data_IF_942246516363
#
_entry.id   IF_942246516363
#
_cell.length_a   1.000
_cell.length_b   1.000
_cell.length_c   1.000
_cell.angle_alpha   90.00
_cell.angle_beta   90.00
_cell.angle_gamma   90.00
#
_symmetry.space_group_name_H-M   'P 1'
#
loop_
_entity.id
_entity.type
_entity.pdbx_description
1 polymer ?
#
# COMPACT_ATOMS: atom_id res chain seq x y z
N UNK A 1 -16.22 19.15 -5.66
CA UNK A 1 -16.40 17.88 -4.76
C UNK A 1 -15.37 16.76 -5.26
N UNK A 2 -14.74 16.50 -6.29
CA UNK A 2 -14.21 15.33 -7.36
C UNK A 2 -12.83 15.09 -6.56
N UNK A 3 -11.94 16.88 -6.10
CA UNK A 3 -10.84 16.37 -5.70
C UNK A 3 -10.64 15.59 -4.41
N UNK A 4 -11.45 15.94 -3.36
CA UNK A 4 -11.31 15.01 -1.91
C UNK A 4 -11.86 13.37 -2.59
N UNK A 5 -12.23 13.22 -3.36
CA UNK A 5 -12.38 11.35 -3.54
C UNK A 5 -11.24 11.03 -3.75
N UNK A 6 -10.36 11.64 -4.95
CA UNK A 6 -9.33 11.35 -5.47
C UNK A 6 -8.49 10.90 -5.07
N UNK A 7 -7.98 12.40 -3.84
CA UNK A 7 -6.40 12.67 -2.96
C UNK A 7 -6.69 11.36 -1.67
N UNK A 8 -8.21 11.07 -1.44
CA UNK A 8 -8.50 9.75 -0.68
C UNK A 8 -8.65 8.57 -1.17
N UNK A 9 -9.01 8.14 -2.50
CA UNK A 9 -8.92 7.09 -3.47
C UNK A 9 -6.73 6.98 -3.28
N UNK A 10 -5.88 7.96 -3.38
CA UNK A 10 -5.13 7.71 -3.39
C UNK A 10 -4.07 7.05 -2.28
N UNK A 11 -4.62 7.55 -1.02
CA UNK A 11 -4.24 7.19 0.44
C UNK A 11 -4.24 6.03 0.74
N UNK A 12 -5.89 5.36 0.17
CA UNK A 12 -6.21 4.66 0.39
C UNK A 12 -5.33 2.93 -0.54
N UNK A 13 -5.28 3.50 -2.26
CA UNK A 13 -4.45 2.62 -2.77
C UNK A 13 -2.66 2.50 -1.83
N UNK A 14 -2.07 3.61 -1.48
CA UNK A 14 -1.32 3.49 -0.90
C UNK A 14 -0.99 2.24 0.02
N UNK A 15 -2.02 2.74 1.29
CA UNK A 15 -2.76 1.23 2.40
C UNK A 15 -2.32 0.17 1.58
N UNK A 16 -3.45 -0.02 0.61
CA UNK A 16 -3.43 -1.33 0.32
C UNK A 16 -1.90 -1.65 -0.19
N UNK A 17 -1.47 -1.14 -1.23
CA UNK A 17 0.08 -1.69 -1.20
C UNK A 17 0.67 -2.02 -0.09
N UNK A 18 1.00 -1.29 0.79
CA UNK A 18 1.93 -1.86 1.75
C UNK A 18 1.30 -3.03 3.04
N UNK A 19 -0.50 -3.31 2.83
CA UNK A 19 -0.97 -4.56 3.14
C UNK A 19 -0.34 -5.59 2.09
N UNK A 20 -0.47 -5.57 0.96
CA UNK A 20 0.09 -6.19 -0.07
C UNK A 20 1.59 -6.37 -0.17
N UNK A 21 2.11 -5.71 0.12
CA UNK A 21 3.45 -5.98 0.30
C UNK A 21 3.96 -6.72 1.96
N UNK A 22 3.27 -6.23 2.98
CA UNK A 22 3.20 -6.78 4.25
C UNK A 22 2.63 -8.22 4.32
N UNK A 23 1.22 -9.14 3.85
CA UNK A 23 1.04 -10.00 3.31
C UNK A 23 1.90 -11.20 2.39
N UNK A 24 2.52 -10.58 1.62
CA UNK A 24 3.64 -11.07 0.72
C UNK A 24 5.26 -11.31 1.85
N UNK A 25 5.59 -10.83 2.28
CA UNK A 25 6.56 -11.25 3.31
C UNK A 25 6.11 -12.35 4.71
N UNK A 26 4.31 -12.32 4.88
CA UNK A 26 4.33 -13.01 5.93
C UNK A 26 3.99 -14.72 4.99
N UNK A 27 3.69 -14.38 3.81
CA UNK A 27 3.84 -15.88 3.02
C UNK A 27 5.21 -16.42 3.10
N UNK A 28 6.49 -15.53 2.80
CA UNK A 28 7.49 -15.67 2.58
C UNK A 28 8.37 -16.33 3.87
N UNK A 29 8.18 -15.36 5.02
CA UNK A 29 8.29 -16.23 6.36
C UNK A 29 7.70 -17.42 6.69
N UNK A 30 6.47 -17.52 6.25
CA UNK A 30 5.31 -18.97 6.76
C UNK A 30 5.84 -20.03 6.07
N UNK A 31 6.32 -19.95 4.82
CA UNK A 31 7.11 -20.94 3.98
C UNK A 31 8.83 -21.14 4.36
N UNK A 32 9.27 -20.37 4.80
CA UNK A 32 10.65 -20.17 5.05
C UNK A 32 10.33 -21.60 6.61
N UNK A 33 9.54 -20.85 7.48
CA UNK A 33 9.53 -21.38 8.76
C UNK A 33 8.95 -22.88 8.45
N UNK A 34 8.19 -22.76 7.68
CA UNK A 34 8.20 -24.57 7.42
C UNK A 34 9.14 -25.10 7.14
N UNK A 35 9.81 -24.54 6.23
CA UNK A 35 10.94 -25.49 4.70
C UNK A 35 12.24 -25.09 5.74
N UNK A 36 12.08 -24.60 7.24
CA UNK A 36 13.28 -24.83 8.20
C UNK A 36 13.07 -25.86 9.35
N UNK A 37 11.78 -26.03 9.72
CA UNK A 37 11.45 -26.29 10.66
C UNK A 37 11.44 -28.14 11.06
N UNK A 38 12.84 -28.35 11.45
CA UNK A 38 13.05 -29.94 11.39
C UNK A 38 12.01 -30.99 12.04
N UNK A 39 10.79 -30.71 12.86
CA UNK A 39 10.50 -31.08 13.56
C UNK A 39 9.20 -31.43 12.56
N UNK A 40 9.06 -30.99 11.45
CA UNK A 40 7.64 -31.28 10.95
C UNK A 40 8.24 -32.18 9.79
N UNK A 41 9.90 -32.39 9.74
CA UNK A 41 10.01 -33.66 8.43
C UNK A 41 10.69 -35.06 9.35
N UNK A 42 10.70 -34.63 11.19
CA UNK A 42 10.71 -35.93 11.86
C UNK A 42 9.96 -36.78 11.57
N UNK A 43 8.41 -36.19 11.87
CA UNK A 43 7.76 -37.16 11.87
C UNK A 43 6.89 -37.94 11.05
N UNK A 44 7.44 -37.94 9.69
CA UNK A 44 7.37 -38.57 8.19
C UNK A 44 7.97 -40.36 8.58
N UNK A 45 9.22 -40.32 9.29
CA UNK A 45 9.95 -41.44 9.73
C UNK A 45 9.61 -42.38 10.25
N UNK A 46 8.92 -42.06 11.24
CA UNK A 46 7.97 -42.68 12.32
C UNK A 46 6.80 -43.31 11.80
N UNK A 47 6.37 -43.11 11.27
CA UNK A 47 4.85 -43.34 11.09
C UNK A 47 5.06 -45.07 10.24
N UNK A 48 6.07 -44.83 9.27
CA UNK A 48 6.16 -45.87 8.68
C UNK A 48 7.05 -47.15 9.44
N UNK A 49 7.78 -47.27 10.51
CA UNK A 49 7.81 -48.13 11.23
C UNK A 49 7.11 -49.17 12.59
N UNK A 50 6.04 -47.99 12.74
CA UNK A 50 4.77 -48.64 12.89
C UNK A 50 4.10 -49.27 12.55
N UNK A 51 4.07 -49.56 11.12
CA UNK A 51 3.08 -49.91 10.31
C UNK A 51 3.23 -51.46 9.88
N UNK A 52 5.06 -51.14 9.76
CA UNK A 52 5.71 -52.70 9.74
C UNK A 52 5.71 -53.70 10.95
N UNK A 53 5.18 -52.87 12.07
CA UNK A 53 5.53 -53.98 13.52
C UNK A 53 4.14 -54.60 13.57
N UNK A 54 2.92 -54.32 13.14
CA UNK A 54 1.79 -54.64 13.49
C UNK A 54 1.19 -55.76 12.62
N UNK A 55 1.67 -56.33 11.71
CA UNK A 55 1.29 -57.85 11.68
C UNK A 55 1.61 -59.16 11.77
N UNK A 56 0.73 -59.77 13.01
CA UNK A 56 1.12 -61.31 13.18
C UNK A 56 0.80 -62.01 12.55
N UNK A 57 1.04 -63.40 12.23
CA UNK A 57 0.99 -64.59 11.71
C UNK A 57 -0.63 -65.08 11.77
N UNK A 58 -1.69 -65.11 11.23
CA UNK A 58 -3.09 -65.58 11.92
C UNK A 58 -2.98 -67.32 11.16
N UNK A 59 -2.91 -67.93 12.84
CA UNK A 59 -3.18 -69.58 13.22
C UNK A 59 -4.27 -69.63 14.22
N UNK A 60 -5.22 -69.80 13.82
CA UNK A 60 -6.15 -70.58 14.56
C UNK A 60 -6.52 -71.08 16.27
N UNK A 61 -8.09 -70.24 16.11
CA UNK A 61 -9.09 -71.04 17.67
C UNK A 61 -8.83 -70.44 19.01
N UNK A 62 -10.35 -70.28 18.87
CA UNK A 62 -10.63 -69.46 20.37
C UNK A 62 -11.22 -68.72 21.29
N UNK A 63 -12.61 -68.89 21.33
CA UNK A 63 -13.27 -68.61 21.84
C UNK A 63 -13.70 -67.07 22.92
N UNK A 64 -14.94 -66.64 23.31
CA UNK A 64 -15.35 -65.44 24.09
C UNK A 64 -15.00 -64.18 24.39
N UNK A 65 -15.59 -63.12 24.43
CA UNK A 65 -17.32 -62.99 24.61
C UNK A 65 -17.62 -61.73 24.70
N UNK A 66 -18.62 -60.85 24.11
CA UNK A 66 -19.75 -59.52 24.83
C UNK A 66 -19.28 -58.78 25.56
N UNK A 67 -19.44 -57.67 24.89
CA UNK A 67 -20.41 -56.52 24.72
C UNK A 67 -20.61 -55.35 24.17
N UNK A 68 -21.21 -55.32 22.89
CA UNK A 68 -22.35 -54.66 23.18
C UNK A 68 -22.21 -52.99 23.26
N UNK A 69 -22.38 -52.22 22.43
CA UNK A 69 -23.38 -51.68 21.56
C UNK A 69 -22.92 -49.63 22.05
N UNK A 70 -24.29 -48.85 21.56
CA UNK A 70 -24.60 -48.69 20.45
C UNK A 70 -24.95 -47.08 19.56
N UNK A 71 -24.94 -47.40 18.58
CA UNK A 71 -25.84 -46.42 17.31
C UNK A 71 -25.69 -44.86 17.61
N UNK A 72 -25.40 -44.23 16.98
CA UNK A 72 -26.54 -43.54 16.27
C UNK A 72 -26.39 -42.20 14.59
N UNK A 73 -27.06 -42.55 13.56
CA UNK A 73 -27.11 -41.58 12.67
C UNK A 73 -27.44 -40.42 12.98
N UNK A 74 -27.04 -39.27 12.32
CA UNK A 74 -28.38 -38.18 11.64
C UNK A 74 -27.13 -37.53 10.62
N UNK A 75 -27.77 -37.53 9.49
CA UNK A 75 -28.32 -37.05 8.34
C UNK A 75 -29.12 -35.85 8.53
N UNK A 76 -28.53 -34.99 8.62
CA UNK A 76 -29.61 -33.54 7.83
C UNK A 76 -28.93 -32.70 6.54
N UNK A 77 -29.98 -32.18 5.74
CA UNK A 77 -29.29 -31.25 4.62
C UNK A 77 -29.81 -30.04 5.33
N UNK A 78 -28.84 -28.59 4.60
CA UNK A 78 -29.42 -27.37 4.27
C UNK A 78 -29.40 -26.53 5.92
N UNK A 79 -28.55 -24.93 4.66
CA UNK A 79 -28.46 -23.66 5.80
C UNK A 79 -27.08 -23.59 6.77
N UNK A 80 -26.51 -22.67 6.00
CA UNK A 80 -25.69 -21.87 6.58
C UNK A 80 -25.08 -21.82 7.75
N UNK A 81 -23.96 -22.16 8.41
CA UNK A 81 -23.21 -21.60 9.56
C UNK A 81 -21.77 -22.04 9.11
N UNK A 82 -21.06 -21.34 9.39
CA UNK A 82 -19.48 -21.21 9.45
C UNK A 82 -19.37 -22.14 10.83
N UNK A 83 -18.16 -22.87 10.96
CA UNK A 83 -17.13 -23.19 11.88
C UNK A 83 -17.40 -25.21 11.76
N UNK A 84 -16.22 -25.74 11.31
CA UNK A 84 -15.66 -26.70 11.77
C UNK A 84 -14.07 -26.53 11.19
N UNK A 85 -13.60 -26.12 12.31
CA UNK A 85 -12.46 -25.91 12.72
C UNK A 85 -12.22 -27.31 13.59
N UNK A 86 -11.67 -28.44 12.81
CA UNK A 86 -11.36 -29.87 13.11
C UNK A 86 -10.14 -29.63 13.14
N UNK A 87 -9.08 -29.29 14.21
CA UNK A 87 -7.67 -30.02 14.48
C UNK A 87 -7.46 -31.10 13.56
N UNK A 88 -6.24 -30.93 13.16
CA UNK A 88 -5.16 -31.74 12.29
C UNK A 88 -3.95 -30.55 12.69
N UNK A 89 -2.90 -31.31 13.71
CA UNK A 89 -1.87 -30.34 13.75
C UNK A 89 -1.13 -30.55 12.80
N UNK A 90 -0.54 -29.09 12.37
CA UNK A 90 0.40 -28.78 11.43
C UNK A 90 0.68 -28.14 10.86
N UNK A 91 0.81 -26.53 10.53
CA UNK A 91 1.47 -25.61 9.86
C UNK A 91 0.96 -24.73 8.74
N UNK A 92 -0.56 -25.27 8.49
CA UNK A 92 -0.77 -24.75 7.32
C UNK A 92 -1.77 -23.78 7.49
N UNK A 93 -2.32 -23.47 8.67
CA UNK A 93 -3.28 -22.24 9.06
C UNK A 93 -2.68 -20.53 8.31
N UNK A 94 -1.44 -20.73 8.85
CA UNK A 94 -1.15 -19.02 8.86
C UNK A 94 -0.20 -18.95 7.26
N UNK A 95 -0.03 -19.93 6.46
CA UNK A 95 0.34 -19.37 4.92
C UNK A 95 -0.75 -19.88 4.23
N UNK A 96 -1.78 -20.26 4.40
CA UNK A 96 -3.18 -19.99 4.06
C UNK A 96 -4.34 -18.98 3.96
N UNK A 97 -3.78 -18.29 5.83
CA UNK A 97 -4.42 -17.15 5.76
C UNK A 97 -3.99 -15.78 5.22
N UNK A 98 -2.40 -15.76 4.77
CA UNK A 98 -1.57 -14.99 4.71
C UNK A 98 -1.72 -14.99 3.24
N UNK A 99 -1.79 -16.09 2.33
CA UNK A 99 -2.20 -15.88 1.03
C UNK A 99 -3.65 -15.68 0.93
N UNK A 100 -4.81 -15.98 1.51
CA UNK A 100 -5.58 -15.47 1.57
C UNK A 100 -5.40 -13.56 1.57
N UNK A 101 -5.08 -12.92 2.47
CA UNK A 101 -4.78 -11.75 2.63
C UNK A 101 -4.39 -10.90 1.51
N UNK A 102 -3.41 -11.56 1.58
CA UNK A 102 -2.40 -11.51 -0.25
C UNK A 102 -3.36 -11.07 -1.45
N UNK A 103 -3.95 -12.26 -1.68
CA UNK A 103 -5.35 -11.67 -2.81
C UNK A 103 -6.34 -10.98 -2.59
N UNK A 104 -6.66 -10.31 -1.43
CA UNK A 104 -7.35 -9.77 -0.79
C UNK A 104 -7.01 -8.38 -0.84
N UNK A 105 -6.26 -7.66 -0.34
CA UNK A 105 -5.30 -6.52 -0.69
C UNK A 105 -4.73 -6.36 -1.82
N UNK A 106 -4.28 -7.35 -2.97
CA UNK A 106 -4.08 -7.11 -4.43
C UNK A 106 -5.33 -6.92 -5.34
N UNK A 107 -6.74 -7.32 -4.83
CA UNK A 107 -7.95 -7.03 -5.47
C UNK A 107 -8.20 -5.79 -4.70
N UNK A 108 -8.21 -5.18 -3.41
CA UNK A 108 -8.48 -4.08 -3.27
C UNK A 108 -7.82 -3.52 -4.08
N UNK A 109 -6.28 -3.13 -3.96
CA UNK A 109 -5.27 -2.69 -5.04
C UNK A 109 -5.49 -2.05 -6.24
N UNK A 110 -6.03 -3.34 -6.93
CA UNK A 110 -6.83 -3.08 -8.13
C UNK A 110 -8.02 -2.19 -8.53
N UNK A 111 -9.26 -2.55 -7.50
CA UNK A 111 -10.36 -1.79 -7.56
C UNK A 111 -9.54 -0.02 -7.20
N UNK A 112 -8.49 0.47 -6.57
CA UNK A 112 -8.11 1.44 -6.31
C UNK A 112 -7.69 1.85 -7.55
N UNK A 113 -6.47 1.18 -8.20
CA UNK A 113 -5.98 1.84 -9.27
C UNK A 113 -7.27 2.09 -10.15
N UNK A 114 -8.07 0.76 -10.63
CA UNK A 114 -9.40 1.11 -11.25
C UNK A 114 -10.40 2.25 -11.18
N UNK A 115 -10.68 2.67 -9.76
CA UNK A 115 -11.40 3.59 -9.58
C UNK A 115 -10.58 4.87 -10.02
N UNK A 116 -9.57 5.21 -9.35
CA UNK A 116 -8.21 6.29 -10.04
C UNK A 116 -8.30 6.31 -11.55
N UNK A 117 -8.60 5.46 -12.38
CA UNK A 117 -8.41 5.27 -13.79
C UNK A 117 -9.84 5.51 -14.65
N UNK A 118 -10.98 5.06 -13.75
CA UNK A 118 -11.97 5.53 -13.94
C UNK A 118 -12.54 6.56 -14.22
N UNK A 119 -11.74 7.30 -12.44
CA UNK A 119 -12.38 9.10 -12.76
C UNK A 119 -11.69 9.85 -13.36
N UNK A 120 -10.33 8.88 -13.86
CA UNK A 120 -9.94 9.47 -15.31
C UNK A 120 -10.84 9.79 -16.47
N UNK A 121 -11.15 8.99 -16.98
CA UNK A 121 -12.45 9.22 -17.92
C UNK A 121 -13.56 9.71 -17.46
N UNK A 122 -14.25 9.41 -16.60
CA UNK A 122 -15.65 10.48 -15.95
C UNK A 122 -15.05 11.88 -16.20
N UNK A 123 -14.02 12.22 -16.70
CA UNK A 123 -13.68 13.27 -17.40
C UNK A 123 -13.59 13.68 -18.55
N UNK A 124 -14.99 12.95 -19.00
CA UNK A 124 -15.59 14.18 -19.93
C UNK A 124 -15.13 15.18 -20.39
N UNK A 125 -15.12 15.86 -21.16
CA UNK A 125 -13.73 16.95 -21.22
C UNK A 125 -14.27 18.37 -21.09
N UNK A 126 -14.72 18.63 -19.82
CA UNK A 126 -15.23 19.55 -19.21
C UNK A 126 -14.33 20.59 -18.06
N UNK A 127 -13.07 19.64 -17.86
CA UNK A 127 -12.36 20.79 -17.10
C UNK A 127 -11.08 20.98 -17.69
N UNK A 128 -10.58 21.25 -19.05
CA UNK A 128 -9.77 22.01 -19.40
C UNK A 128 -10.07 23.49 -19.49
N UNK A 129 -11.53 24.34 -19.05
CA UNK A 129 -11.45 25.40 -18.82
C UNK A 129 -11.62 26.11 -17.58
N UNK A 130 -11.57 25.25 -16.36
CA UNK A 130 -11.32 25.99 -15.22
C UNK A 130 -9.40 25.87 -15.18
N UNK A 131 -9.07 25.23 -15.02
CA UNK A 131 -7.58 24.55 -15.26
C UNK A 131 -7.05 26.04 -15.82
N UNK A 132 -7.38 26.01 -17.25
CA UNK A 132 -7.02 26.98 -18.54
C UNK A 132 -7.16 28.67 -18.10
N UNK A 133 -8.31 28.85 -17.40
CA UNK A 133 -8.78 30.20 -16.69
C UNK A 133 -8.08 30.68 -16.33
N UNK A 134 -7.67 29.28 -15.19
CA UNK A 134 -6.93 29.98 -13.81
C UNK A 134 -5.04 30.32 -14.39
N UNK A 135 -4.44 29.50 -15.00
CA UNK A 135 -3.67 29.70 -15.96
C UNK A 135 -3.51 30.86 -16.29
N UNK A 136 -4.36 31.41 -17.36
CA UNK A 136 -4.45 32.70 -18.05
C UNK A 136 -4.52 33.95 -17.04
N UNK A 137 -5.08 33.53 -15.80
CA UNK A 137 -5.05 34.54 -14.54
C UNK A 137 -3.85 34.53 -14.06
N UNK A 138 -2.91 33.84 -13.79
CA UNK A 138 -1.86 33.23 -13.46
C UNK A 138 -0.51 34.31 -13.99
N UNK A 139 -0.81 34.02 -15.51
CA UNK A 139 -0.05 34.60 -16.51
C UNK A 139 -0.22 35.83 -16.71
N UNK A 140 -1.50 36.80 -16.30
CA UNK A 140 -1.65 37.66 -16.79
C UNK A 140 -1.20 38.30 -14.77
N UNK A 141 -0.89 38.15 -14.07
CA UNK A 141 -0.92 38.52 -12.79
C UNK A 141 0.85 38.37 -12.74
N UNK A 142 1.58 37.24 -13.07
CA UNK A 142 3.27 37.13 -13.44
C UNK A 142 3.21 38.20 -13.91
N UNK A 143 2.78 38.46 -15.28
CA UNK A 143 3.00 39.66 -16.53
C UNK A 143 3.30 41.02 -15.57
N UNK A 144 2.06 41.00 -14.77
CA UNK A 144 2.17 42.57 -13.95
C UNK A 144 2.89 42.29 -12.92
N UNK A 145 3.12 41.61 -12.84
CA UNK A 145 4.52 41.87 -11.50
C UNK A 145 6.18 41.80 -12.15
N UNK A 146 6.10 41.03 -13.68
CA UNK A 146 7.58 41.71 -14.46
C UNK A 146 7.31 43.17 -14.32
N UNK A 147 6.14 43.93 -15.04
CA UNK A 147 6.17 45.07 -15.35
C UNK A 147 6.48 45.63 -14.02
N UNK A 148 5.94 45.64 -12.68
CA UNK A 148 5.96 46.18 -12.11
C UNK A 148 7.49 46.13 -11.29
N UNK A 149 8.06 45.35 -11.33
CA UNK A 149 9.55 44.78 -10.89
C UNK A 149 10.26 45.48 -11.52
N UNK A 150 9.89 46.04 -13.22
CA UNK A 150 10.82 46.59 -14.12
C UNK A 150 10.28 48.31 -13.92
N UNK A 151 9.18 48.77 -13.59
CA UNK A 151 9.41 49.97 -13.14
C UNK A 151 9.73 50.59 -11.98
N UNK A 152 10.10 49.42 -11.11
CA UNK A 152 10.66 49.46 -9.26
C UNK A 152 12.16 49.55 -9.75
N UNK A 153 13.04 48.65 -10.59
CA UNK A 153 14.23 48.63 -11.15
C UNK A 153 14.78 50.05 -11.51
N UNK A 154 13.69 50.64 -12.32
CA UNK A 154 13.92 51.95 -13.59
C UNK A 154 14.10 53.30 -12.35
N UNK A 155 13.14 53.33 -11.66
CA UNK A 155 13.22 54.04 -10.07
C UNK A 155 14.21 54.10 -9.62
N UNK A 156 14.51 52.83 -9.05
CA UNK A 156 15.90 53.05 -7.93
C UNK A 156 17.35 53.30 -8.79
N UNK A 157 17.43 53.36 -10.49
CA UNK A 157 18.45 53.34 -11.11
C UNK A 157 18.04 54.52 -11.29
N UNK A 158 16.86 55.67 -11.24
CA UNK A 158 17.19 56.90 -11.18
C UNK A 158 17.66 57.65 -9.96
N UNK A 159 17.11 57.03 -8.82
CA UNK A 159 17.77 57.25 -7.34
C UNK A 159 19.19 56.98 -7.09
N UNK A 160 19.82 56.32 -7.43
CA UNK A 160 21.29 55.83 -7.49
C UNK A 160 22.07 56.82 -8.68
N UNK A 161 21.58 57.27 -9.79
CA UNK A 161 21.88 58.33 -10.49
C UNK A 161 22.01 59.42 -10.13
N UNK A 162 20.78 59.57 -9.34
CA UNK A 162 20.91 61.32 -8.27
C UNK A 162 21.96 61.26 -7.49
N UNK A 163 21.66 60.20 -6.61
CA UNK A 163 22.86 60.04 -5.38
C UNK A 163 24.09 60.01 -5.95
N UNK A 164 24.58 59.24 -7.36
CA UNK A 164 26.46 59.53 -7.45
C UNK A 164 26.06 60.43 -8.17
N UNK A 165 25.47 61.80 -8.77
CA UNK A 165 25.57 62.94 -9.31
C UNK A 165 26.25 64.13 -7.86
N UNK A 166 25.24 63.74 -6.86
CA UNK A 166 24.64 64.54 -5.75
C UNK A 166 26.05 64.81 -4.95
N UNK A 167 26.61 63.15 -4.98
CA UNK A 167 28.23 62.60 -4.50
C UNK A 167 29.20 63.30 -5.35
N UNK A 168 29.37 63.37 -6.11
CA UNK A 168 29.98 63.85 -7.19
C UNK A 168 30.30 65.67 -7.18
N UNK A 169 28.66 65.76 -7.18
CA UNK A 169 29.19 67.85 -7.03
C UNK A 169 29.67 67.85 -5.43
N UNK A 170 28.97 67.36 -4.49
CA UNK A 170 29.95 67.46 -2.92
C UNK A 170 31.20 67.27 -3.20
N UNK A 171 31.85 66.37 -3.71
CA UNK A 171 33.44 66.49 -4.07
C UNK A 171 33.85 67.06 -4.63
N UNK A 172 33.34 67.86 -5.49
CA UNK A 172 34.13 68.93 -5.98
C UNK A 172 34.11 70.08 -5.45
N UNK A 173 33.02 70.60 -4.37
CA UNK A 173 33.22 71.44 -3.18
C UNK A 173 34.03 71.28 -1.85
N UNK A 174 34.14 69.88 -2.03
CA UNK A 174 35.23 68.95 -0.64
C UNK A 174 37.10 69.17 -0.99
N UNK A 175 37.44 69.55 -2.55
CA UNK A 175 38.12 69.86 -2.95
C UNK A 175 38.91 70.62 -2.28
N UNK A 176 40.52 70.74 -1.54
CA UNK A 176 40.92 71.88 -1.26
C UNK A 176 41.41 72.90 -2.12
N UNK A 177 40.85 73.86 -2.52
CA UNK A 177 41.79 75.26 -3.06
C UNK A 177 43.16 74.79 -3.05
N UNK A 178 43.93 74.67 -3.34
CA UNK A 178 45.58 74.74 -3.26
C UNK A 178 45.69 76.18 -3.62
N UNK A 179 45.74 76.85 -2.26
CA UNK A 179 46.34 78.31 -2.15
C UNK A 179 47.97 77.98 -2.67
#
# INVERSE_FOLDING_TARGET
MAGRSRKEAAAEGQRHLEETIAAAFQILSSMNDELCNPALWSSSSSSAAAAAAAHPPTTGAGGGGVDSSDSSSHISDGGAAAASAASGGGSGGALDDARHRYKSAVAALRASIAAISSSTQEVSPLEPKADQAEIERLEERASALRKEIEIKNRHLKLLIDQLRNLIADISMWQSPCSV
#
